data_IF_398546383575
#
_entry.id   IF_398546383575
#
_cell.length_a   1.000
_cell.length_b   1.000
_cell.length_c   1.000
_cell.angle_alpha   90.00
_cell.angle_beta   90.00
_cell.angle_gamma   90.00
#
_symmetry.space_group_name_H-M   'P 1'
#
loop_
_entity.id
_entity.type
_entity.pdbx_description
1 polymer ?
#
# COMPACT_ATOMS: atom_id res chain seq x y z
N UNK A 1 -0.43 14.78 34.74
CA UNK A 1 -0.03 14.64 33.88
C UNK A 1 0.73 15.45 33.05
N UNK A 2 1.80 15.84 32.74
CA UNK A 2 2.38 16.68 31.68
C UNK A 2 1.76 17.03 31.03
N UNK A 3 1.27 17.98 30.28
CA UNK A 3 0.69 18.79 29.25
C UNK A 3 1.37 17.70 27.95
N UNK A 4 2.68 17.54 27.92
CA UNK A 4 3.61 17.21 26.41
C UNK A 4 2.98 15.29 26.65
N UNK A 5 2.94 15.01 27.85
CA UNK A 5 3.25 13.82 27.75
C UNK A 5 1.04 13.37 27.24
N UNK A 6 0.43 13.69 27.38
CA UNK A 6 -0.84 13.80 27.23
C UNK A 6 -1.26 13.94 25.10
N UNK A 7 -0.36 15.05 24.75
CA UNK A 7 -0.37 15.25 23.24
C UNK A 7 0.55 13.77 22.81
N UNK A 8 1.69 13.84 23.48
CA UNK A 8 2.13 12.39 23.00
C UNK A 8 1.41 11.01 22.86
N UNK A 9 0.50 11.03 23.87
CA UNK A 9 -0.75 9.82 23.82
C UNK A 9 -1.42 9.79 22.50
N UNK A 10 -2.04 11.27 22.54
CA UNK A 10 -3.59 11.16 21.93
C UNK A 10 -2.72 10.87 20.20
N UNK A 11 -1.87 11.12 20.03
CA UNK A 11 -0.79 11.64 18.37
C UNK A 11 -0.68 10.12 18.30
N UNK A 12 -0.18 9.42 19.33
CA UNK A 12 0.37 7.93 19.07
C UNK A 12 -0.96 7.36 18.95
N UNK A 13 -2.53 7.33 19.50
CA UNK A 13 -3.73 6.81 19.69
C UNK A 13 -4.38 6.98 18.55
N UNK A 14 -4.34 8.21 17.61
CA UNK A 14 -4.97 8.87 16.52
C UNK A 14 -3.83 8.13 15.71
N UNK A 15 -2.47 7.82 15.71
CA UNK A 15 -1.61 7.36 14.51
C UNK A 15 -2.00 5.90 14.83
N UNK A 16 -2.27 4.85 15.83
CA UNK A 16 -2.48 3.44 15.88
C UNK A 16 -4.47 3.39 15.05
N UNK A 17 -5.07 4.07 15.27
CA UNK A 17 -6.43 4.04 14.69
C UNK A 17 -6.26 3.93 13.57
N UNK A 18 -5.40 5.22 12.54
CA UNK A 18 -5.30 5.74 11.49
C UNK A 18 -4.68 4.54 10.74
N UNK A 19 -3.65 3.80 11.11
CA UNK A 19 -3.00 2.77 10.79
C UNK A 19 -3.58 1.69 10.42
N UNK A 20 -4.56 1.36 11.73
CA UNK A 20 -5.61 0.42 11.80
C UNK A 20 -6.78 0.33 10.47
N UNK A 21 -7.17 1.56 10.56
CA UNK A 21 -8.14 1.84 9.22
C UNK A 21 -7.63 1.46 8.08
N UNK A 22 -6.38 2.13 7.72
CA UNK A 22 -5.80 1.83 6.40
C UNK A 22 -5.43 0.76 6.17
N UNK A 23 -5.03 -0.24 7.16
CA UNK A 23 -4.28 -1.85 6.90
C UNK A 23 -5.88 -2.83 6.62
N UNK A 24 -6.63 -2.28 7.36
CA UNK A 24 -8.54 -2.90 7.18
C UNK A 24 -8.89 -2.22 5.40
N UNK A 25 -8.59 -1.11 5.37
CA UNK A 25 -8.99 -0.71 4.43
C UNK A 25 -8.18 -1.39 3.46
N UNK A 26 -6.96 -1.69 3.15
CA UNK A 26 -5.62 -2.21 2.46
C UNK A 26 -6.51 -3.77 1.57
N UNK A 27 -6.37 -4.24 2.98
CA UNK A 27 -6.75 -5.68 3.19
C UNK A 27 -8.57 -6.25 2.70
N UNK A 28 -9.31 -5.45 2.67
CA UNK A 28 -10.62 -5.27 2.15
C UNK A 28 -10.50 -5.49 0.36
N UNK A 29 -9.78 -4.25 -0.31
CA UNK A 29 -9.72 -4.33 -1.85
C UNK A 29 -8.83 -5.52 -2.19
N UNK A 30 -7.63 -6.04 -1.41
CA UNK A 30 -7.00 -7.23 -1.93
C UNK A 30 -6.86 -8.23 -0.73
N UNK A 31 -7.54 -9.10 -0.47
CA UNK A 31 -7.50 -10.61 0.54
C UNK A 31 -6.63 -10.91 0.46
N UNK A 32 -6.18 -11.14 -0.99
CA UNK A 32 -5.39 -12.55 -0.86
C UNK A 32 -3.94 -12.23 -1.57
N UNK A 33 -3.60 -10.41 -2.03
CA UNK A 33 -2.52 -10.08 -2.85
C UNK A 33 -1.47 -10.28 -1.72
N UNK A 34 -0.27 -11.37 -1.66
CA UNK A 34 1.06 -10.81 -1.32
C UNK A 34 1.53 -10.11 -0.91
N UNK A 35 1.39 -8.89 -1.54
CA UNK A 35 1.85 -7.66 -1.31
C UNK A 35 1.21 -6.76 -0.10
N UNK A 36 -0.31 -6.99 -0.61
CA UNK A 36 -1.16 -6.55 0.40
C UNK A 36 -1.35 -6.99 1.89
N UNK A 37 -0.56 -8.29 2.02
CA UNK A 37 -0.05 -9.42 3.30
C UNK A 37 0.97 -8.30 3.51
N UNK A 38 2.29 -8.07 3.14
CA UNK A 38 3.00 -7.64 3.67
C UNK A 38 2.74 -6.37 4.12
N UNK A 39 2.25 -5.23 2.92
CA UNK A 39 1.86 -3.85 3.79
C UNK A 39 1.01 -4.19 5.01
N UNK A 40 -0.47 -4.66 5.10
CA UNK A 40 -1.00 -5.08 5.90
C UNK A 40 0.00 -5.14 7.72
N UNK A 41 0.91 -6.48 7.34
CA UNK A 41 1.58 -6.54 8.49
C UNK A 41 2.26 -5.86 9.26
N UNK A 42 3.04 -4.80 8.53
CA UNK A 42 4.00 -3.80 8.56
C UNK A 42 3.33 -3.12 8.98
N UNK A 43 1.76 -2.42 8.48
CA UNK A 43 1.08 -1.32 9.39
C UNK A 43 0.46 -1.82 10.46
N UNK A 44 0.11 -2.90 10.65
CA UNK A 44 -0.37 -3.99 12.24
C UNK A 44 1.04 -3.76 12.75
N UNK A 45 2.32 -3.72 12.31
CA UNK A 45 3.20 -3.88 13.44
C UNK A 45 3.62 -2.23 14.25
N UNK A 46 3.57 -1.02 13.13
CA UNK A 46 3.42 0.29 13.32
C UNK A 46 2.04 0.49 14.63
N UNK A 47 1.13 0.05 13.83
CA UNK A 47 0.01 0.35 14.48
C UNK A 47 -0.32 -0.07 16.03
N UNK A 48 0.60 -1.18 16.40
CA UNK A 48 0.91 -2.13 17.97
C UNK A 48 2.00 -1.17 18.53
N UNK A 49 2.93 -0.73 18.01
CA UNK A 49 3.90 0.18 18.57
C UNK A 49 3.12 1.55 18.74
N UNK A 50 2.38 2.27 18.29
CA UNK A 50 1.37 3.49 18.58
C UNK A 50 0.48 3.49 19.77
N UNK A 51 -0.37 1.92 19.59
CA UNK A 51 -1.45 1.57 20.49
C UNK A 51 -0.89 1.22 21.68
N UNK A 52 0.36 0.87 21.89
CA UNK A 52 1.62 0.52 23.19
C UNK A 52 2.02 1.77 23.75
N UNK A 53 2.64 2.79 22.99
CA UNK A 53 2.91 4.00 23.48
C UNK A 53 2.16 4.98 23.60
N UNK A 54 0.93 4.83 23.34
CA UNK A 54 -0.11 5.78 23.27
C UNK A 54 -0.97 5.36 24.89
N UNK A 55 -0.95 3.89 25.00
CA UNK A 55 -1.27 3.51 26.46
C UNK A 55 -0.21 3.79 27.67
N UNK A 56 0.36 3.31 27.66
CA UNK A 56 1.68 3.31 28.05
C UNK A 56 2.12 4.85 28.75
N UNK A 57 1.95 5.97 27.66
CA UNK A 57 2.10 7.05 28.35
C UNK A 57 0.93 7.87 29.54
N UNK A 58 -0.34 7.51 28.41
CA UNK A 58 -1.86 8.13 29.41
C UNK A 58 -1.57 7.33 30.30
N UNK A 59 -1.08 5.99 30.65
CA UNK A 59 -1.84 5.39 32.32
C UNK A 59 -0.09 5.11 33.22
N UNK A 60 0.85 5.61 32.23
CA UNK A 60 2.16 6.21 32.82
C UNK A 60 2.88 4.65 33.60
N UNK A 61 2.95 3.66 32.45
CA UNK A 61 3.09 2.19 32.81
C UNK A 61 4.25 2.18 31.82
N UNK A 62 5.60 1.85 32.57
CA UNK A 62 6.72 1.58 32.37
C UNK A 62 6.72 0.61 31.65
N UNK A 63 6.03 -0.53 32.18
CA UNK A 63 6.00 -2.20 31.67
C UNK A 63 5.46 -1.80 29.89
N UNK A 64 4.60 -1.27 29.99
CA UNK A 64 3.88 -1.39 28.24
C UNK A 64 4.66 -0.48 27.26
N UNK A 65 5.58 1.00 28.40
CA UNK A 65 6.57 1.33 27.41
C UNK A 65 7.61 0.17 26.97
N UNK A 66 8.19 -0.53 27.63
CA UNK A 66 9.40 -1.40 27.16
C UNK A 66 8.64 -2.51 26.41
N UNK A 67 7.49 -3.13 26.51
CA UNK A 67 7.00 -3.88 25.32
C UNK A 67 6.69 -3.18 23.82
N UNK A 68 6.80 -2.17 24.13
CA UNK A 68 6.40 -1.13 22.76
C UNK A 68 7.67 -1.20 22.11
N UNK A 69 8.59 -1.09 22.52
CA UNK A 69 9.72 -1.75 21.60
C UNK A 69 10.10 -2.73 21.35
N UNK A 70 9.36 -3.35 21.59
CA UNK A 70 9.20 -5.17 20.63
C UNK A 70 8.65 -4.93 19.04
N UNK A 71 7.28 -4.19 19.00
CA UNK A 71 7.38 -3.75 17.28
C UNK A 71 7.63 -3.31 16.57
N UNK A 72 8.64 -1.62 17.77
CA UNK A 72 9.73 -0.94 17.26
C UNK A 72 11.07 -1.42 16.92
N UNK A 73 11.30 -2.64 17.20
CA UNK A 73 12.46 -3.20 16.45
C UNK A 73 12.01 -4.11 15.28
N UNK A 74 10.93 -4.59 15.19
CA UNK A 74 10.31 -5.22 14.05
C UNK A 74 10.27 -4.50 12.37
N UNK A 75 10.13 -3.10 12.97
CA UNK A 75 9.57 -2.55 11.81
C UNK A 75 10.52 -2.20 10.86
N UNK A 76 12.16 -2.35 10.85
CA UNK A 76 13.49 -2.78 9.67
C UNK A 76 12.87 -3.98 9.18
N UNK A 77 12.34 -4.99 9.81
CA UNK A 77 12.11 -6.35 8.96
C UNK A 77 10.75 -6.51 8.46
N UNK A 78 9.56 -5.66 8.81
CA UNK A 78 8.46 -5.15 7.45
C UNK A 78 8.76 -4.65 6.79
N UNK A 79 9.79 -3.34 6.97
CA UNK A 79 10.38 -2.38 6.00
C UNK A 79 11.55 -3.45 4.56
N UNK A 80 12.15 -4.03 4.57
CA UNK A 80 12.67 -4.96 3.54
C UNK A 80 11.44 -5.89 3.08
N UNK A 81 10.67 -6.66 3.73
CA UNK A 81 9.98 -8.01 3.05
C UNK A 81 8.57 -7.17 2.71
N UNK A 82 8.33 -5.68 2.95
CA UNK A 82 7.68 -4.64 1.58
C UNK A 82 8.61 -4.47 0.54
N UNK A 83 9.43 -3.63 0.84
CA UNK A 83 10.47 -3.88 -0.29
C UNK A 83 10.64 -4.74 -1.36
N UNK A 84 11.02 -6.17 -0.65
CA UNK A 84 11.10 -7.24 -1.50
C UNK A 84 9.62 -7.07 -2.27
N UNK A 85 8.68 -6.92 -1.88
CA UNK A 85 6.95 -7.37 -2.85
C UNK A 85 7.08 -6.06 -3.49
N UNK A 86 7.31 -5.20 -3.42
CA UNK A 86 7.78 -3.87 -4.53
C UNK A 86 8.77 -4.30 -5.27
N UNK A 87 9.77 -4.54 -5.25
CA UNK A 87 10.76 -4.97 -6.24
C UNK A 87 10.57 -6.47 -6.84
N UNK A 88 9.36 -6.89 -6.64
CA UNK A 88 9.06 -8.53 -7.38
C UNK A 88 10.72 -9.36 -7.13
N UNK A 89 11.29 -9.10 -6.58
CA UNK A 89 12.98 -9.86 -6.71
C UNK A 89 13.37 -9.91 -4.75
N UNK A 90 13.73 -11.03 -4.86
CA UNK A 90 14.51 -11.02 -3.17
C UNK A 90 15.84 -10.58 -3.10
N UNK A 91 15.55 -9.87 -1.14
CA UNK A 91 16.80 -8.85 -1.10
C UNK A 91 17.33 -9.98 -0.70
N UNK A 92 18.74 -9.26 -0.49
CA UNK A 92 19.94 -10.15 -0.05
C UNK A 92 20.00 -10.99 1.12
N UNK A 93 20.49 -12.17 1.10
CA UNK A 93 19.79 -13.15 2.34
C UNK A 93 20.66 -12.34 3.64
N UNK A 94 21.96 -11.63 3.50
CA UNK A 94 22.58 -11.14 4.74
C UNK A 94 21.68 -10.36 5.05
N UNK A 95 21.12 -9.10 4.37
CA UNK A 95 20.21 -7.97 4.95
C UNK A 95 19.04 -8.68 5.58
N UNK A 96 18.25 -9.53 5.20
CA UNK A 96 17.18 -9.84 5.69
C UNK A 96 17.64 -10.69 7.44
N UNK A 97 19.14 -11.59 7.53
CA UNK A 97 19.50 -12.18 8.29
C UNK A 97 19.39 -10.84 9.12
N UNK A 98 20.36 -9.87 8.62
CA UNK A 98 20.68 -8.85 10.09
C UNK A 98 19.25 -8.13 10.57
N UNK A 99 18.39 -7.95 9.85
CA UNK A 99 16.84 -7.39 9.91
C UNK A 99 16.14 -7.73 11.07
N UNK A 100 16.30 -9.50 10.87
CA UNK A 100 15.63 -10.37 11.75
C UNK A 100 16.07 -10.41 13.22
N UNK A 101 17.69 -10.96 12.63
CA UNK A 101 18.25 -10.96 14.21
C UNK A 101 18.89 -9.59 14.57
N UNK A 102 18.91 -8.20 13.92
CA UNK A 102 18.85 -7.33 14.80
C UNK A 102 18.28 -7.02 15.37
N UNK A 103 16.67 -6.86 14.60
CA UNK A 103 15.07 -6.76 15.17
C UNK A 103 14.83 -7.95 16.60
N UNK A 104 15.13 -9.02 16.18
CA UNK A 104 15.24 -9.99 18.21
C UNK A 104 16.00 -9.69 19.16
N UNK A 105 17.42 -9.29 18.76
CA UNK A 105 17.77 -8.97 19.28
C UNK A 105 17.51 -7.67 20.12
N UNK A 106 17.33 -6.86 19.82
CA UNK A 106 16.46 -5.18 20.18
C UNK A 106 15.23 -5.52 20.74
N UNK A 107 14.77 -6.37 20.24
CA UNK A 107 13.28 -6.57 21.00
C UNK A 107 13.49 -6.88 22.24
N UNK A 108 14.19 -8.65 22.67
CA UNK A 108 14.76 -8.87 23.82
C UNK A 108 15.26 -8.00 24.49
N UNK A 109 16.51 -7.00 24.07
CA UNK A 109 17.41 -6.28 24.95
C UNK A 109 16.48 -5.28 25.35
N UNK A 110 15.50 -4.30 24.79
CA UNK A 110 14.41 -3.59 25.14
C UNK A 110 13.36 -4.01 26.14
N UNK A 111 13.07 -4.96 25.90
CA UNK A 111 11.83 -6.27 26.84
C UNK A 111 12.43 -6.57 28.24
N UNK A 112 13.58 -6.64 28.19
CA UNK A 112 14.37 -7.69 29.27
C UNK A 112 15.67 -6.81 29.73
N UNK A 113 16.14 -5.67 28.91
CA UNK A 113 17.39 -4.92 29.40
C UNK A 113 17.53 -4.19 30.75
N UNK A 114 18.20 -3.73 31.58
CA UNK A 114 18.15 -3.06 32.46
C UNK A 114 18.15 -1.46 32.22
N UNK A 115 17.51 -0.88 33.63
CA UNK A 115 17.01 0.43 33.07
C UNK A 115 18.38 1.63 32.74
N UNK A 116 19.27 0.87 33.20
CA UNK A 116 20.31 1.50 33.05
C UNK A 116 21.22 1.37 31.50
N UNK A 117 20.57 1.06 31.17
CA UNK A 117 21.31 0.52 29.58
C UNK A 117 20.04 1.28 28.23
N UNK A 118 18.78 1.82 29.34
CA UNK A 118 17.59 1.99 28.35
C UNK A 118 18.22 3.19 27.14
N UNK A 119 18.89 4.24 27.41
CA UNK A 119 19.36 5.31 26.77
C UNK A 119 20.51 4.89 25.55
N UNK A 120 21.01 3.76 25.93
CA UNK A 120 21.78 3.28 24.73
C UNK A 120 20.94 2.27 23.63
N UNK A 121 20.76 1.74 24.27
CA UNK A 121 19.13 0.70 23.40
C UNK A 121 18.63 1.83 22.84
N UNK A 122 17.60 2.66 23.14
CA UNK A 122 17.29 3.57 22.54
C UNK A 122 17.92 4.12 21.11
N UNK A 123 19.31 4.30 21.67
CA UNK A 123 20.36 4.99 20.60
C UNK A 123 20.45 4.07 19.55
N UNK A 124 20.88 3.14 19.91
CA UNK A 124 21.05 1.90 19.15
C UNK A 124 19.73 1.42 18.35
N UNK A 125 18.41 1.22 18.85
CA UNK A 125 17.21 1.14 18.14
C UNK A 125 17.00 2.25 17.18
N UNK A 126 17.39 3.40 17.04
CA UNK A 126 17.54 4.60 15.99
C UNK A 126 18.24 4.25 15.22
N UNK A 127 19.27 4.03 15.39
CA UNK A 127 20.35 3.63 14.56
C UNK A 127 19.92 2.47 13.78
N UNK A 128 19.63 1.77 14.11
CA UNK A 128 19.09 -0.12 13.32
C UNK A 128 17.65 0.54 12.23
N UNK A 129 16.61 1.16 12.81
CA UNK A 129 15.64 1.67 12.21
C UNK A 129 16.07 2.62 11.15
N UNK A 130 16.57 3.56 11.62
CA UNK A 130 16.94 4.35 10.56
C UNK A 130 18.13 3.89 9.24
N UNK A 131 18.97 2.66 9.60
CA UNK A 131 19.77 2.20 8.68
C UNK A 131 19.27 2.08 7.73
N UNK A 132 18.31 0.62 8.68
CA UNK A 132 16.50 0.05 7.64
C UNK A 132 16.34 0.77 6.35
N UNK A 133 15.41 2.04 6.95
CA UNK A 133 14.79 2.47 6.12
C UNK A 133 15.60 3.41 4.92
N UNK A 134 17.18 3.67 4.82
CA UNK A 134 18.38 3.86 4.44
C UNK A 134 18.65 2.95 3.57
N UNK A 135 18.68 1.54 3.67
CA UNK A 135 18.62 0.59 2.72
C UNK A 135 17.99 0.28 2.00
N UNK A 136 16.36 0.31 2.18
CA UNK A 136 14.94 -0.14 1.66
C UNK A 136 15.07 1.40 0.72
N UNK A 137 15.02 2.73 0.85
CA UNK A 137 14.77 3.54 0.26
C UNK A 137 16.01 3.71 -0.59
N UNK A 138 17.76 3.42 -0.90
CA UNK A 138 18.24 2.55 -1.74
C UNK A 138 18.30 2.24 -2.64
N UNK A 139 17.66 0.72 -2.09
CA UNK A 139 17.01 -0.22 -2.60
C UNK A 139 15.78 -0.11 -3.98
N UNK A 140 14.81 0.94 -3.60
CA UNK A 140 13.98 1.32 -4.26
C UNK A 140 14.40 2.27 -5.49
N UNK A 141 15.17 2.95 -5.36
CA UNK A 141 15.88 3.91 -6.10
C UNK A 141 16.67 3.33 -7.21
N UNK A 142 17.63 2.59 -6.52
CA UNK A 142 18.39 1.63 -7.27
C UNK A 142 17.71 0.50 -8.21
N UNK A 143 16.56 0.45 -8.38
CA UNK A 143 15.87 -0.64 -9.35
C UNK A 143 16.04 -0.65 -10.77
N UNK A 144 16.04 -1.79 -11.30
CA UNK A 144 15.91 -2.00 -11.95
C UNK A 144 14.75 -1.46 -12.81
N UNK A 145 14.56 -0.24 -13.23
CA UNK A 145 13.01 0.67 -14.11
C UNK A 145 12.84 -0.33 -15.36
N UNK A 146 13.44 -1.05 -16.11
CA UNK A 146 12.96 -1.46 -17.39
C UNK A 146 12.61 -3.11 -17.34
N UNK A 147 12.50 -3.39 -15.86
CA UNK A 147 12.32 -4.74 -15.74
C UNK A 147 11.04 -4.73 -14.80
N UNK A 148 10.35 -3.57 -14.24
CA UNK A 148 8.86 -2.93 -14.05
C UNK A 148 8.22 -2.33 -14.98
N UNK A 149 6.76 -2.53 -14.49
CA UNK A 149 5.46 -1.26 -15.34
C UNK A 149 5.68 -0.51 -14.76
N UNK A 150 5.11 0.61 -16.16
CA UNK A 150 5.64 1.79 -15.63
C UNK A 150 4.66 2.35 -14.69
N UNK A 151 3.28 1.52 -14.28
CA UNK A 151 3.02 1.98 -13.27
C UNK A 151 3.22 1.36 -11.88
N UNK A 152 4.07 0.21 -12.15
CA UNK A 152 4.96 -0.27 -10.72
C UNK A 152 5.65 0.87 -10.52
N UNK A 153 6.69 1.13 -11.31
CA UNK A 153 7.49 2.28 -10.96
C UNK A 153 6.87 3.52 -10.68
N UNK A 154 5.97 4.03 -10.66
CA UNK A 154 5.26 5.27 -10.18
C UNK A 154 4.78 4.82 -9.13
N UNK A 155 4.19 3.57 -8.58
CA UNK A 155 3.74 3.22 -7.30
C UNK A 155 5.38 2.99 -5.85
N UNK A 156 6.28 2.71 -6.42
CA UNK A 156 7.20 2.58 -6.27
C UNK A 156 8.23 3.94 -5.73
N UNK A 157 8.06 4.81 -6.53
CA UNK A 157 8.35 6.09 -6.47
C UNK A 157 7.46 6.91 -6.01
N UNK A 158 6.31 6.55 -5.41
CA UNK A 158 5.33 7.46 -4.48
C UNK A 158 5.62 6.91 -3.19
N UNK A 159 5.89 5.31 -3.34
CA UNK A 159 6.30 4.63 -1.81
C UNK A 159 7.51 5.22 -1.00
N UNK A 160 8.39 5.52 -2.44
CA UNK A 160 10.10 5.94 -1.57
C UNK A 160 9.77 7.51 -1.19
N UNK A 161 8.69 8.17 -1.99
CA UNK A 161 8.90 9.24 -1.88
C UNK A 161 8.03 9.93 -0.61
N UNK A 162 7.18 9.05 0.34
CA UNK A 162 6.50 9.10 0.90
C UNK A 162 7.19 8.39 2.30
N UNK A 163 8.12 7.26 2.10
CA UNK A 163 8.98 7.08 2.99
C UNK A 163 9.97 8.30 3.22
N UNK A 164 10.97 9.17 2.53
CA UNK A 164 11.62 10.02 2.75
C UNK A 164 10.65 11.32 3.64
N UNK A 165 9.37 11.56 3.52
CA UNK A 165 8.63 12.97 3.84
C UNK A 165 8.53 11.87 5.63
N UNK A 166 8.61 10.85 5.80
CA UNK A 166 8.29 10.53 6.95
C UNK A 166 9.50 10.36 7.64
N UNK A 167 11.08 10.40 7.24
CA UNK A 167 12.20 10.47 8.38
C UNK A 167 12.20 11.32 9.10
N UNK A 168 11.87 12.61 8.53
CA UNK A 168 11.77 13.72 9.59
C UNK A 168 11.21 13.09 11.17
N UNK A 169 9.91 12.74 10.69
CA UNK A 169 9.01 12.74 11.84
C UNK A 169 9.52 11.99 12.51
N UNK A 170 9.80 10.37 12.04
CA UNK A 170 10.71 9.36 12.49
C UNK A 170 12.06 9.96 13.84
N UNK A 171 12.20 10.83 13.72
CA UNK A 171 13.63 11.27 14.30
C UNK A 171 13.07 12.13 15.56
N UNK A 172 11.56 12.52 15.48
CA UNK A 172 11.50 13.37 16.54
C UNK A 172 10.90 12.20 17.56
N UNK A 173 10.90 11.34 17.23
CA UNK A 173 10.30 9.97 18.39
C UNK A 173 11.17 9.94 19.06
N UNK A 174 12.63 10.13 18.96
CA UNK A 174 13.60 9.70 19.61
C UNK A 174 14.32 10.70 20.45
N UNK A 175 14.05 10.94 21.74
CA UNK A 175 14.43 12.41 22.11
C UNK A 175 15.92 12.43 22.38
N UNK A 176 17.02 11.23 21.98
CA UNK A 176 18.29 11.04 22.35
C UNK A 176 18.79 12.27 20.65
N UNK A 177 17.90 12.21 19.98
CA UNK A 177 18.56 13.11 18.50
C UNK A 177 17.75 14.09 18.75
N UNK A 178 16.36 14.11 19.33
CA UNK A 178 15.84 15.40 19.29
C UNK A 178 15.28 15.55 20.33
N UNK A 179 15.98 16.24 21.60
CA UNK A 179 15.45 16.58 23.07
C UNK A 179 14.60 17.70 23.17
N UNK A 180 14.61 18.87 22.46
CA UNK A 180 14.10 19.85 22.39
C UNK A 180 12.94 19.94 22.07
N UNK A 181 12.29 18.87 21.43
CA UNK A 181 10.60 18.59 20.49
C UNK A 181 9.76 18.58 21.54
N UNK A 182 8.72 19.34 21.72
CA UNK A 182 7.98 19.14 22.88
C UNK A 182 6.36 18.35 22.31
N UNK A 183 6.61 17.43 20.84
CA UNK A 183 6.08 16.68 20.77
C UNK A 183 6.48 15.53 20.08
N UNK A 184 6.53 14.27 20.46
CA UNK A 184 6.55 13.36 18.93
C UNK A 184 5.69 13.37 17.94
N UNK A 185 6.35 13.07 16.63
CA UNK A 185 5.34 13.44 15.08
C UNK A 185 5.64 12.22 14.38
N UNK A 186 6.48 10.91 14.91
CA UNK A 186 6.43 9.59 14.30
C UNK A 186 5.14 9.21 13.69
N UNK A 187 3.99 9.31 14.61
CA UNK A 187 2.71 8.70 14.30
C UNK A 187 2.39 9.63 13.70
N UNK A 188 2.50 10.77 13.43
CA UNK A 188 1.84 11.99 12.62
C UNK A 188 2.63 11.63 11.08
N UNK A 189 3.73 11.12 10.95
CA UNK A 189 4.65 11.11 9.79
C UNK A 189 4.06 9.75 9.33
N UNK A 190 3.56 8.76 10.26
CA UNK A 190 3.15 7.87 9.32
C UNK A 190 1.66 7.24 8.93
N UNK A 191 0.80 8.23 9.85
CA UNK A 191 -0.60 8.67 9.06
C UNK A 191 -0.45 9.70 7.93
N UNK A 192 0.31 10.22 7.43
CA UNK A 192 1.09 11.61 6.26
C UNK A 192 1.25 10.10 5.47
N UNK A 193 1.89 9.30 5.45
CA UNK A 193 2.59 8.27 4.74
C UNK A 193 1.96 7.41 4.46
N UNK A 194 0.89 6.90 4.95
CA UNK A 194 -0.44 5.95 4.51
C UNK A 194 -1.07 6.75 3.74
N UNK A 195 -1.77 7.97 3.60
CA UNK A 195 -2.42 8.46 3.33
C UNK A 195 -1.99 9.09 2.00
N UNK A 196 -1.15 9.25 1.76
CA UNK A 196 -0.12 9.37 0.37
C UNK A 196 0.01 7.99 0.03
N UNK A 197 -0.04 6.75 0.26
CA UNK A 197 0.25 5.67 -0.18
C UNK A 197 -1.00 5.14 -0.68
N UNK A 198 -1.96 5.79 -0.46
CA UNK A 198 -3.72 5.47 -0.42
C UNK A 198 -3.91 6.41 -1.58
N UNK A 199 -3.71 7.57 -1.68
CA UNK A 199 -3.95 8.39 -2.34
C UNK A 199 -3.33 8.23 -3.49
N UNK A 200 -2.13 7.61 -3.71
CA UNK A 200 -1.38 7.23 -5.00
C UNK A 200 -1.57 5.80 -5.91
N UNK A 201 -2.58 5.64 -5.45
CA UNK A 201 -3.35 4.06 -5.45
C UNK A 201 -4.95 4.34 -6.61
N UNK A 202 -5.11 6.27 -6.60
CA UNK A 202 -6.09 6.56 -7.41
C UNK A 202 -5.81 7.00 -8.95
N UNK A 203 -6.72 7.16 -9.53
CA UNK A 203 -6.66 7.81 -10.91
C UNK A 203 -5.69 9.31 -10.84
N UNK A 204 -5.65 9.47 -11.63
CA UNK A 204 -4.77 11.23 -11.65
C UNK A 204 -5.47 12.20 -11.22
N UNK A 205 -7.12 11.89 -11.80
CA UNK A 205 -8.17 13.45 -11.48
C UNK A 205 -8.28 12.85 -9.77
N UNK A 206 -8.79 11.81 -9.65
CA UNK A 206 -8.59 11.42 -8.05
C UNK A 206 -7.74 11.60 -6.75
N UNK A 207 -6.22 11.32 -7.77
CA UNK A 207 -5.37 11.31 -6.66
C UNK A 207 -5.02 13.24 -6.76
N UNK A 208 -5.28 14.12 -7.69
CA UNK A 208 -5.39 15.44 -7.40
C UNK A 208 -6.31 16.33 -6.34
N UNK A 209 -7.67 15.72 -6.35
CA UNK A 209 -8.60 16.10 -5.54
C UNK A 209 -7.92 15.74 -3.91
N UNK A 210 -7.35 13.93 -3.94
CA UNK A 210 -6.95 13.65 -2.53
C UNK A 210 -5.85 14.71 -2.13
N UNK A 211 -5.25 14.84 -2.85
CA UNK A 211 -4.18 16.08 -2.74
C UNK A 211 -4.11 17.08 -1.98
N UNK A 212 -5.07 17.85 -2.89
CA UNK A 212 -6.07 19.12 -2.40
C UNK A 212 -6.79 19.19 -1.05
N UNK A 213 -7.77 17.77 -1.26
CA UNK A 213 -8.59 17.74 0.32
C UNK A 213 -7.37 17.39 1.36
N UNK A 214 -6.64 16.79 1.03
CA UNK A 214 -5.39 16.33 2.27
C UNK A 214 -4.57 17.82 2.73
N UNK A 215 -4.40 18.57 1.90
CA UNK A 215 -3.50 19.82 2.08
C UNK A 215 -4.46 20.75 2.93
N UNK A 216 -5.84 20.76 2.62
CA UNK A 216 -7.00 21.60 3.15
C UNK A 216 -6.98 21.27 4.25
N UNK A 217 -7.53 19.68 4.74
CA UNK A 217 -7.52 19.00 5.92
C UNK A 217 -6.37 19.49 6.96
N UNK A 218 -5.16 19.15 6.78
CA UNK A 218 -3.71 19.65 7.41
C UNK A 218 -4.47 21.17 7.97
N UNK A 219 -4.16 22.04 6.67
CA UNK A 219 -4.11 23.40 6.91
C UNK A 219 -5.42 23.60 7.59
N UNK A 220 -6.80 23.62 7.82
CA UNK A 220 -7.31 23.32 8.16
C UNK A 220 -7.63 22.83 9.84
N UNK A 221 -7.04 21.67 10.12
CA UNK A 221 -6.41 21.48 11.46
C UNK A 221 -5.47 21.92 12.27
N UNK A 222 -4.33 22.08 11.15
CA UNK A 222 -3.49 23.22 11.88
C UNK A 222 -3.75 24.81 12.59
N UNK A 223 -4.92 25.19 11.58
CA UNK A 223 -5.64 26.55 11.54
C UNK A 223 -5.73 26.50 13.31
N UNK A 224 -7.41 25.53 13.44
CA UNK A 224 -7.95 24.56 14.67
C UNK A 224 -6.80 24.36 16.09
N UNK A 225 -6.01 23.48 15.94
CA UNK A 225 -5.03 23.88 16.34
C UNK A 225 -4.22 24.80 17.08
N UNK A 226 -3.90 26.06 16.50
CA UNK A 226 -3.68 27.60 16.30
C UNK A 226 -4.55 28.53 17.09
N UNK A 227 -5.84 28.00 17.21
CA UNK A 227 -6.98 29.10 17.77
C UNK A 227 -7.27 28.54 18.95
N UNK A 228 -7.20 27.17 19.15
CA UNK A 228 -7.13 26.36 20.29
C UNK A 228 -5.95 26.95 21.34
N UNK A 229 -5.13 26.90 20.36
CA UNK A 229 -3.27 27.54 21.40
C UNK A 229 -4.05 28.84 21.74
N UNK A 230 -4.35 29.73 21.17
CA UNK A 230 -4.87 31.31 21.45
C UNK A 230 -5.76 31.49 23.05
N UNK A 231 -6.92 30.78 22.99
CA UNK A 231 -7.34 30.36 24.05
C UNK A 231 -6.72 30.04 25.30
N UNK A 232 -5.65 29.60 25.42
CA UNK A 232 -4.61 29.63 26.38
C UNK A 232 -3.89 30.80 26.70
N UNK A 233 -4.30 30.38 28.21
CA UNK A 233 -3.54 31.86 29.05
C UNK A 233 -2.01 32.17 28.69
N UNK A 234 -1.41 30.90 28.51
CA UNK A 234 0.20 31.24 28.69
C UNK A 234 0.53 29.64 26.94
N UNK A 235 0.30 30.99 25.96
CA UNK A 235 0.89 30.40 24.69
C UNK A 235 2.17 30.64 24.78
N UNK A 236 3.17 29.42 24.80
CA UNK A 236 4.11 28.81 24.26
C UNK A 236 4.15 28.49 22.36
N UNK A 237 5.59 28.46 21.79
CA UNK A 237 5.74 27.46 21.08
C UNK A 237 5.42 26.04 20.82
N UNK A 238 5.97 25.66 22.01
CA UNK A 238 5.81 24.12 22.27
C UNK A 238 4.33 23.75 22.89
N UNK A 239 3.32 24.69 23.28
CA UNK A 239 1.79 24.28 23.35
C UNK A 239 1.19 24.35 22.25
N UNK A 240 1.64 25.38 21.23
CA UNK A 240 1.19 25.77 19.99
C UNK A 240 1.62 24.59 19.09
N UNK A 241 2.50 24.36 19.26
CA UNK A 241 3.13 22.96 17.99
C UNK A 241 1.97 21.49 18.95
N UNK A 242 2.25 21.14 20.26
CA UNK A 242 1.49 20.36 21.00
C UNK A 242 -0.44 20.29 20.31
N UNK A 243 -1.06 21.41 20.71
CA UNK A 243 -2.28 21.38 19.73
C UNK A 243 -2.52 21.29 18.40
N UNK A 244 -1.09 21.99 17.12
CA UNK A 244 -1.48 21.70 16.21
C UNK A 244 -1.32 19.99 15.71
N UNK A 245 0.02 19.79 16.41
CA UNK A 245 -0.17 18.29 16.06
C UNK A 245 -1.02 17.09 16.49
N UNK A 246 -1.79 17.11 17.82
CA UNK A 246 -3.13 16.78 18.15
C UNK A 246 -4.29 16.93 16.78
N UNK A 247 -4.63 18.08 16.71
CA UNK A 247 -5.63 18.40 15.87
C UNK A 247 -5.00 17.71 13.97
N UNK A 248 -4.12 18.17 14.02
CA UNK A 248 -3.71 17.32 12.56
C UNK A 248 -4.05 15.93 12.24
N UNK A 249 -3.26 15.19 13.52
CA UNK A 249 -3.38 13.77 13.79
C UNK A 249 -4.63 13.26 13.73
N UNK A 250 -5.53 13.81 14.72
CA UNK A 250 -7.42 13.53 14.67
C UNK A 250 -7.87 13.72 13.52
N UNK A 251 -7.29 14.80 12.59
CA UNK A 251 -8.52 15.42 11.58
C UNK A 251 -7.82 14.05 10.42
N UNK A 252 -6.05 13.62 9.82
CA UNK A 252 -5.85 12.40 9.14
C UNK A 252 -6.79 11.50 9.94
N UNK A 253 -6.91 11.06 11.20
CA UNK A 253 -7.39 10.09 11.36
C UNK A 253 -9.51 9.62 11.26
N UNK A 254 -9.81 10.78 11.06
CA UNK A 254 -10.68 11.02 11.00
C UNK A 254 -11.16 10.55 9.75
N UNK A 255 -10.19 11.65 8.58
CA UNK A 255 -9.83 11.81 7.10
C UNK A 255 -10.33 10.17 6.77
N UNK A 256 -8.98 9.22 7.39
CA UNK A 256 -8.70 7.52 6.94
C UNK A 256 -9.85 7.10 7.43
N UNK A 257 -10.83 7.56 8.35
CA UNK A 257 -12.19 6.82 8.69
C UNK A 257 -13.32 7.25 7.60
N UNK A 258 -13.63 8.37 7.36
CA UNK A 258 -14.53 8.57 6.44
C UNK A 258 -14.07 8.48 5.16
N UNK A 259 -12.74 8.42 4.84
CA UNK A 259 -12.94 7.45 3.05
C UNK A 259 -12.81 6.08 3.60
N UNK A 260 -12.52 5.30 4.52
CA UNK A 260 -12.79 3.75 4.21
C UNK A 260 -14.43 3.77 4.69
N UNK A 261 -15.08 4.38 5.22
CA UNK A 261 -16.43 4.38 5.42
C UNK A 261 -17.43 4.57 3.64
N UNK A 262 -16.78 5.34 3.23
CA UNK A 262 -16.92 5.51 1.41
C UNK A 262 -16.59 4.70 1.16
N UNK A 263 -15.93 4.18 0.73
CA UNK A 263 -15.42 2.87 0.04
C UNK A 263 -15.98 1.79 0.30
N UNK A 264 -16.72 1.95 1.76
CA UNK A 264 -18.04 0.57 1.94
C UNK A 264 -18.77 0.86 1.28
N UNK A 265 -19.53 2.38 1.58
CA UNK A 265 -20.82 2.73 0.93
C UNK A 265 -20.88 2.55 -0.67
N UNK A 266 -19.46 3.11 -1.33
CA UNK A 266 -19.34 3.45 -2.27
C UNK A 266 -19.21 1.95 -3.69
N UNK A 267 -18.40 0.86 -2.30
CA UNK A 267 -18.29 -0.39 -3.33
C UNK A 267 -19.67 -0.87 -3.91
N UNK A 268 -20.65 -0.26 -4.14
CA UNK A 268 -21.97 -0.40 -4.91
C UNK A 268 -22.16 0.62 -6.23
N UNK A 269 -21.19 1.27 -6.52
CA UNK A 269 -20.78 1.92 -7.66
C UNK A 269 -19.82 2.13 -8.60
N UNK A 270 -19.82 2.24 -9.88
CA UNK A 270 -19.07 2.04 -10.99
C UNK A 270 -18.00 2.41 -11.83
N UNK A 271 -16.70 3.18 -11.10
CA UNK A 271 -16.16 3.42 -11.57
C UNK A 271 -15.41 3.01 -12.98
N UNK A 272 -15.35 1.93 -13.04
CA UNK A 272 -15.01 1.08 -14.76
C UNK A 272 -16.25 1.17 -15.66
N UNK A 273 -17.57 1.00 -14.86
CA UNK A 273 -18.68 0.74 -15.19
C UNK A 273 -19.14 2.20 -16.31
N UNK A 274 -18.85 3.80 -15.60
CA UNK A 274 -18.87 4.61 -15.63
C UNK A 274 -18.17 5.12 -17.43
N UNK A 275 -17.18 4.31 -17.08
CA UNK A 275 -15.99 4.74 -18.78
C UNK A 275 -16.81 3.88 -19.34
N UNK A 276 -17.06 1.81 -19.34
CA UNK A 276 -17.47 2.25 -20.37
C UNK A 276 -19.14 1.83 -20.72
N UNK A 277 -19.56 2.63 -20.11
CA UNK A 277 -21.48 3.21 -20.73
C UNK A 277 -21.11 4.47 -21.67
N UNK A 278 -19.64 5.23 -21.10
CA UNK A 278 -19.91 6.67 -22.05
C UNK A 278 -18.90 6.01 -23.34
N UNK A 279 -18.66 4.97 -23.59
CA UNK A 279 -17.70 4.21 -24.63
C UNK A 279 -18.37 4.13 -25.87
N UNK A 280 -17.92 4.95 -26.99
CA UNK A 280 -18.30 5.01 -28.25
C UNK A 280 -17.84 3.75 -28.96
N UNK A 281 -17.14 2.83 -28.50
CA UNK A 281 -16.32 1.96 -29.63
C UNK A 281 -17.52 0.84 -30.23
N UNK A 282 -17.05 0.70 -31.05
CA UNK A 282 -17.78 -0.11 -32.00
C UNK A 282 -17.12 -1.33 -31.94
N UNK A 283 -15.70 -1.32 -32.56
CA UNK A 283 -15.46 -2.65 -32.47
C UNK A 283 -14.46 -3.35 -31.04
N UNK A 284 -14.14 -4.43 -30.87
CA UNK A 284 -13.28 -5.28 -29.90
C UNK A 284 -12.08 -4.75 -29.72
N UNK A 285 -11.62 -4.26 -30.72
CA UNK A 285 -10.40 -3.94 -30.91
C UNK A 285 -10.35 -2.22 -30.37
N UNK A 286 -11.25 -1.49 -30.79
CA UNK A 286 -11.28 0.13 -30.20
C UNK A 286 -11.61 0.20 -28.78
N UNK A 287 -12.49 -0.70 -28.54
CA UNK A 287 -12.84 -1.24 -27.16
C UNK A 287 -11.82 -1.60 -25.85
N UNK A 288 -11.08 -2.65 -26.62
CA UNK A 288 -9.67 -2.67 -25.99
C UNK A 288 -8.49 -1.44 -25.68
N UNK A 289 -8.57 -0.53 -26.60
CA UNK A 289 -7.48 0.19 -27.34
C UNK A 289 -8.21 1.54 -26.63
N UNK A 290 -9.81 1.72 -25.63
CA UNK A 290 -10.10 2.77 -24.62
C UNK A 290 -9.72 2.19 -23.36
N UNK A 291 -10.17 0.87 -23.10
CA UNK A 291 -9.86 0.39 -22.04
C UNK A 291 -8.63 0.60 -21.70
N UNK A 292 -7.71 0.80 -22.40
CA UNK A 292 -6.01 0.86 -21.97
C UNK A 292 -5.86 2.23 -21.69
N UNK A 293 -6.55 3.29 -22.17
CA UNK A 293 -6.68 4.57 -21.41
C UNK A 293 -6.91 4.28 -20.01
N UNK A 294 -7.64 3.49 -19.49
CA UNK A 294 -7.95 3.68 -17.86
C UNK A 294 -7.03 2.91 -16.86
N UNK A 295 -6.31 3.95 -16.00
CA UNK A 295 -5.58 3.67 -15.21
C UNK A 295 -5.00 1.67 -14.56
N UNK A 296 -6.83 1.66 -14.21
CA UNK A 296 -7.14 0.15 -14.38
C UNK A 296 -6.50 -0.82 -15.33
N UNK A 297 -6.76 -0.73 -16.49
CA UNK A 297 -6.07 -1.24 -17.74
C UNK A 297 -4.77 -1.25 -18.47
N UNK A 298 -4.53 -0.05 -17.81
CA UNK A 298 -3.02 1.11 -18.97
C UNK A 298 -2.02 -0.66 -19.04
N UNK A 299 -2.13 -1.42 -18.22
CA UNK A 299 -1.18 -2.98 -18.45
C UNK A 299 -2.02 -4.48 -19.34
N UNK A 300 -3.31 -3.96 -19.71
CA UNK A 300 -3.93 -5.01 -20.77
C UNK A 300 -3.06 -5.29 -22.06
N UNK A 301 -2.66 -6.72 -21.83
CA UNK A 301 -2.65 -6.68 -23.53
C UNK A 301 -3.37 -7.95 -24.25
N UNK A 302 -3.50 -7.72 -25.30
CA UNK A 302 -3.91 -9.27 -25.87
C UNK A 302 -3.34 -9.88 -25.95
N UNK A 303 -3.01 -10.95 -26.19
CA UNK A 303 -2.43 -12.32 -26.61
C UNK A 303 -3.30 -13.29 -26.81
N UNK A 304 -3.29 -13.48 -28.27
CA UNK A 304 -3.67 -14.26 -29.54
C UNK A 304 -2.89 -15.78 -29.55
N UNK A 305 -3.68 -16.72 -29.97
CA UNK A 305 -2.79 -17.91 -29.82
C UNK A 305 -1.09 -17.88 -30.78
N UNK A 306 -1.24 -17.21 -31.63
CA UNK A 306 -0.15 -17.12 -32.42
C UNK A 306 1.21 -16.58 -31.15
N UNK A 307 0.99 -15.76 -30.32
CA UNK A 307 1.75 -15.00 -29.22
C UNK A 307 2.00 -15.70 -28.03
N UNK A 308 0.99 -17.36 -27.80
CA UNK A 308 1.21 -17.91 -27.09
C UNK A 308 1.72 -19.34 -27.21
N UNK A 309 2.26 -19.59 -28.50
CA UNK A 309 3.18 -20.37 -28.93
C UNK A 309 3.57 -21.42 -28.40
N UNK A 310 4.55 -20.07 -27.33
CA UNK A 310 5.78 -20.87 -25.75
C UNK A 310 4.93 -21.39 -24.99
N UNK A 311 3.68 -21.59 -24.68
CA UNK A 311 2.51 -21.92 -23.78
C UNK A 311 1.54 -22.86 -24.22
N UNK A 312 1.94 -23.86 -25.05
CA UNK A 312 1.10 -24.81 -25.97
C UNK A 312 -0.32 -24.57 -25.37
N UNK A 313 -0.48 -23.94 -26.52
CA UNK A 313 -1.75 -23.70 -26.69
C UNK A 313 -3.30 -24.83 -26.57
N UNK A 314 -3.08 -25.87 -27.03
CA UNK A 314 -3.47 -27.22 -27.04
C UNK A 314 -3.85 -27.50 -25.16
N UNK A 315 -2.50 -27.57 -24.59
CA UNK A 315 -3.02 -27.79 -23.18
C UNK A 315 -3.91 -26.55 -22.20
N UNK A 316 -3.54 -25.40 -22.98
CA UNK A 316 -4.70 -24.06 -22.38
C UNK A 316 -5.99 -24.48 -22.55
N UNK A 317 -6.29 -25.09 -23.65
CA UNK A 317 -7.64 -24.68 -24.29
C UNK A 317 -8.54 -25.79 -23.23
N UNK A 318 -8.75 -26.76 -22.67
CA UNK A 318 -9.06 -27.38 -21.96
C UNK A 318 -9.41 -26.75 -20.49
N UNK A 319 -8.23 -26.33 -20.08
CA UNK A 319 -8.13 -25.37 -18.50
C UNK A 319 -8.94 -24.70 -18.96
N UNK A 320 -9.30 -23.40 -19.95
CA UNK A 320 -9.44 -22.09 -20.32
C UNK A 320 -11.14 -22.47 -20.55
N UNK A 321 -11.53 -23.69 -21.20
CA UNK A 321 -13.20 -23.93 -21.02
C UNK A 321 -14.51 -23.45 -20.38
N UNK A 322 -14.12 -23.91 -18.55
CA UNK A 322 -14.79 -23.48 -17.95
C UNK A 322 -14.94 -22.30 -17.27
N UNK A 323 -13.81 -21.66 -17.74
CA UNK A 323 -12.93 -19.94 -16.85
C UNK A 323 -13.17 -18.96 -17.65
N UNK A 324 -13.73 -18.12 -16.51
CA UNK A 324 -14.09 -16.48 -17.27
C UNK A 324 -13.00 -15.59 -16.98
N UNK A 325 -12.49 -15.48 -15.52
CA UNK A 325 -11.39 -14.53 -15.22
C UNK A 325 -10.39 -15.59 -14.58
N UNK A 326 -9.35 -15.19 -14.25
CA UNK A 326 -8.24 -15.89 -13.40
C UNK A 326 -7.41 -14.87 -12.98
N UNK A 327 -7.48 -14.71 -11.35
CA UNK A 327 -6.38 -14.54 -11.21
C UNK A 327 -5.43 -15.06 -10.22
N UNK A 328 -4.06 -14.29 -10.34
CA UNK A 328 -2.77 -15.50 -10.19
C UNK A 328 -2.76 -15.61 -8.92
N UNK A 329 -3.29 -15.07 -7.33
CA UNK A 329 -3.24 -15.31 -5.94
C UNK A 329 -4.00 -16.47 -6.10
N UNK A 330 -5.37 -17.21 -7.08
CA UNK A 330 -5.77 -18.04 -6.73
C UNK A 330 -5.52 -19.35 -7.20
N UNK A 331 -4.35 -19.17 -8.00
CA UNK A 331 -3.61 -20.47 -8.08
C UNK A 331 -3.02 -21.68 -7.38
N UNK A 332 -3.91 -22.63 -7.53
CA UNK A 332 -3.92 -23.45 -8.85
C UNK A 332 -5.42 -23.34 -9.25
N UNK A 333 -6.05 -22.70 -8.81
CA UNK A 333 -7.67 -22.53 -9.73
C UNK A 333 -8.22 -24.44 -9.33
N UNK A 334 -8.27 -24.85 -8.17
CA UNK A 334 -9.11 -25.95 -8.14
C UNK A 334 -8.67 -27.13 -8.86
N UNK A 335 -6.87 -27.49 -9.32
CA UNK A 335 -6.49 -27.91 -9.56
C UNK A 335 -5.25 -28.54 -9.17
N UNK A 336 -4.55 -29.92 -9.23
CA UNK A 336 -3.15 -29.96 -8.61
C UNK A 336 -1.92 -28.56 -9.25
N UNK A 337 -0.86 -28.73 -8.41
CA UNK A 337 0.03 -27.24 -8.84
C UNK A 337 0.70 -28.03 -9.87
N UNK A 338 0.65 -29.28 -9.78
CA UNK A 338 1.52 -29.96 -11.06
C UNK A 338 1.02 -30.10 -12.00
N UNK A 339 -0.02 -30.05 -12.78
CA UNK A 339 -0.74 -29.81 -13.68
C UNK A 339 -0.23 -28.84 -14.34
N UNK A 340 0.00 -29.56 -16.08
CA UNK A 340 0.94 -28.74 -17.28
C UNK A 340 0.03 -27.14 -17.34
N UNK A 341 -1.62 -27.29 -17.45
CA UNK A 341 -2.07 -25.92 -18.08
C UNK A 341 -1.93 -25.21 -16.44
N UNK A 342 -2.55 -25.24 -15.47
CA UNK A 342 -1.32 -24.46 -14.70
C UNK A 342 -0.27 -24.14 -14.31
N UNK A 343 1.05 -24.63 -14.85
CA UNK A 343 2.67 -24.13 -15.09
C UNK A 343 2.47 -23.70 -15.82
N UNK A 344 1.90 -23.62 -17.20
CA UNK A 344 1.74 -22.81 -18.35
C UNK A 344 1.08 -21.48 -18.03
N UNK A 345 -0.08 -22.04 -17.80
CA UNK A 345 -0.86 -20.40 -16.88
C UNK A 345 -0.23 -19.53 -15.95
N UNK A 346 0.44 -20.02 -15.12
CA UNK A 346 1.57 -19.51 -14.11
C UNK A 346 2.45 -18.79 -14.98
N UNK A 347 3.56 -19.76 -15.52
CA UNK A 347 4.30 -19.19 -16.58
C UNK A 347 3.99 -17.82 -17.60
N UNK A 348 3.16 -18.32 -17.89
CA UNK A 348 2.76 -16.48 -19.02
C UNK A 348 2.12 -15.33 -18.02
N UNK A 349 1.25 -15.62 -17.10
CA UNK A 349 1.55 -14.51 -16.45
C UNK A 349 2.49 -13.84 -15.78
N UNK A 350 3.20 -15.23 -15.30
CA UNK A 350 4.55 -14.17 -14.58
C UNK A 350 5.52 -13.77 -15.55
N UNK A 351 5.65 -14.21 -16.93
CA UNK A 351 6.40 -13.59 -17.72
C UNK A 351 5.35 -12.10 -18.05
N UNK A 352 4.56 -12.03 -18.37
CA UNK A 352 3.58 -10.54 -18.79
C UNK A 352 3.39 -10.06 -17.61
N UNK A 353 4.03 -10.40 -16.15
CA UNK A 353 3.71 -9.50 -14.76
C UNK A 353 2.43 -9.38 -14.44
N UNK A 354 1.66 -10.38 -14.95
CA UNK A 354 0.24 -10.46 -15.05
C UNK A 354 -0.30 -10.68 -13.73
N UNK A 355 -1.43 -9.64 -13.17
CA UNK A 355 -1.97 -10.41 -11.88
C UNK A 355 -3.69 -11.03 -12.30
N UNK A 356 -4.38 -11.15 -13.30
CA UNK A 356 -5.31 -11.37 -14.01
C UNK A 356 -5.89 -11.39 -15.32
N UNK A 357 -6.14 -12.76 -15.47
CA UNK A 357 -6.21 -12.83 -17.32
C UNK A 357 -8.00 -13.22 -17.51
N UNK A 358 -7.99 -12.29 -18.49
CA UNK A 358 -9.84 -12.54 -18.96
C UNK A 358 -10.03 -13.15 -20.06
N UNK A 359 -10.71 -14.26 -20.44
CA UNK A 359 -10.71 -15.61 -21.17
C UNK A 359 -11.70 -14.66 -22.04
N UNK A 360 -11.52 -14.44 -23.33
CA UNK A 360 -12.14 -14.11 -24.49
C UNK A 360 -12.28 -15.33 -25.27
N UNK A 361 -11.93 -16.36 -25.27
CA UNK A 361 -11.83 -17.41 -26.37
C UNK A 361 -10.83 -18.64 -25.63
N UNK A 362 -11.39 -19.73 -25.82
CA UNK A 362 -10.45 -21.17 -25.63
C UNK A 362 -10.32 -21.70 -27.37
N UNK A 363 -10.89 -21.07 -27.89
CA UNK A 363 -10.98 -21.57 -29.38
C UNK A 363 -11.22 -20.95 -30.46
N UNK A 364 -10.14 -20.25 -31.20
CA UNK A 364 -8.54 -20.13 -30.73
C UNK A 364 -8.46 -19.18 -29.21
N UNK A 365 -7.38 -19.67 -29.07
CA UNK A 365 -6.65 -18.88 -27.64
C UNK A 365 -6.83 -17.77 -27.51
N UNK A 366 -8.14 -16.72 -26.88
CA UNK A 366 -7.43 -15.03 -26.85
C UNK A 366 -7.55 -14.80 -25.67
N UNK A 367 -6.91 -14.07 -25.14
CA UNK A 367 -6.82 -13.40 -23.58
C UNK A 367 -6.83 -12.05 -23.38
N UNK A 368 -6.78 -11.60 -22.27
CA UNK A 368 -6.21 -10.44 -21.93
C UNK A 368 -5.73 -10.73 -20.76
N UNK A 369 -4.40 -10.36 -20.71
CA UNK A 369 -3.57 -10.20 -19.66
C UNK A 369 -3.00 -9.07 -19.10
N UNK A 370 -3.87 -8.46 -17.99
CA UNK A 370 -3.36 -7.42 -17.13
C UNK A 370 -2.96 -7.49 -15.83
N UNK A 371 -2.13 -6.69 -15.31
CA UNK A 371 -1.59 -6.38 -14.02
C UNK A 371 -2.19 -5.46 -13.45
N UNK A 372 -3.14 -5.87 -12.23
CA UNK A 372 -4.30 -4.24 -11.63
C UNK A 372 -3.28 -4.73 -10.01
N UNK A 373 -3.12 -3.07 -10.10
CA UNK A 373 -2.01 -2.54 -8.70
C UNK A 373 -3.04 -3.27 -7.80
N UNK A 374 -2.24 -3.61 -6.61
CA UNK A 374 -2.79 -3.55 -5.09
C UNK A 374 -3.63 -2.50 -4.65
N UNK A 375 -2.47 -1.24 -4.86
CA UNK A 375 -3.06 -0.39 -4.03
C UNK A 375 -4.34 0.78 -5.01
N UNK A 376 -4.59 0.08 -6.20
CA UNK A 376 -5.54 0.07 -7.00
C UNK A 376 -6.97 -0.97 -7.27
N UNK A 377 -6.77 -1.50 -6.54
CA UNK A 377 -7.45 -2.74 -6.76
C UNK A 377 -9.05 -2.32 -5.45
N UNK A 378 -10.14 -2.46 -5.90
CA UNK A 378 -11.57 -2.40 -5.84
C UNK A 378 -12.17 -3.83 -5.72
N UNK A 379 -13.15 -3.97 -4.61
CA UNK A 379 -13.22 -5.01 -4.14
C UNK A 379 -14.10 -5.41 -5.62
N UNK A 380 -15.05 -4.08 -6.07
CA UNK A 380 -15.75 -4.44 -7.35
C UNK A 380 -14.90 -4.69 -8.83
N UNK A 381 -13.23 -4.76 -8.68
CA UNK A 381 -12.86 -4.85 -9.32
C UNK A 381 -13.31 -6.39 -10.55
N UNK A 382 -12.96 -7.37 -9.94
CA UNK A 382 -13.43 -8.60 -10.44
C UNK A 382 -14.75 -8.81 -10.70
N UNK A 383 -15.74 -8.14 -10.90
CA UNK A 383 -16.93 -8.24 -11.30
C UNK A 383 -16.81 -7.35 -12.61
N UNK A 384 -15.82 -5.88 -12.40
CA UNK A 384 -15.98 -5.09 -13.51
C UNK A 384 -14.95 -5.79 -14.50
N UNK A 385 -14.08 -6.64 -13.95
CA UNK A 385 -13.11 -7.02 -14.84
C UNK A 385 -14.51 -8.79 -15.82
N UNK A 386 -15.10 -9.12 -15.39
CA UNK A 386 -16.29 -10.48 -15.76
C UNK A 386 -17.18 -9.09 -16.81
N UNK A 387 -17.58 -8.07 -16.08
CA UNK A 387 -18.71 -7.11 -16.96
C UNK A 387 -17.99 -6.83 -18.64
N UNK A 388 -16.54 -6.15 -18.50
CA UNK A 388 -15.81 -5.96 -19.59
C UNK A 388 -15.95 -7.35 -20.31
N UNK A 389 -15.26 -8.63 -19.65
CA UNK A 389 -15.65 -9.47 -20.62
C UNK A 389 -16.73 -9.71 -21.57
N UNK A 390 -18.15 -9.78 -20.94
CA UNK A 390 -18.88 -9.75 -21.68
C UNK A 390 -19.36 -8.69 -23.07
N UNK A 391 -18.74 -7.68 -22.50
CA UNK A 391 -18.80 -6.45 -23.22
C UNK A 391 -18.29 -6.50 -24.55
N UNK A 392 -16.86 -6.78 -24.18
CA UNK A 392 -15.93 -7.50 -25.48
C UNK A 392 -16.36 -8.65 -26.07
N UNK A 393 -17.27 -9.85 -25.56
CA UNK A 393 -17.73 -10.86 -26.54
C UNK A 393 -18.64 -9.98 -26.98
N UNK A 394 -19.88 -9.60 -26.71
CA UNK A 394 -21.02 -8.80 -27.66
C UNK A 394 -20.08 -7.73 -28.85
N UNK A 395 -18.88 -7.42 -28.25
CA UNK A 395 -18.40 -6.05 -29.64
C UNK A 395 -17.56 -7.14 -30.91
N UNK A 396 -18.28 -6.69 -31.94
CA UNK A 396 -17.54 -7.24 -33.22
C UNK A 396 -16.26 -7.43 -33.45
N UNK A 397 -15.52 -8.25 -33.88
CA UNK A 397 -14.12 -8.17 -34.44
C UNK A 397 -14.07 -7.22 -35.54
N UNK A 398 -13.36 -6.40 -35.91
CA UNK A 398 -12.64 -5.28 -37.02
C UNK A 398 -12.61 -6.84 -38.19
N UNK A 399 -13.88 -6.02 -38.85
CA UNK A 399 -13.54 -7.14 -40.34
C UNK A 399 -12.27 -6.52 -40.79
N UNK A 400 -11.60 -7.71 -41.45
CA UNK A 400 -10.13 -7.61 -42.12
C UNK A 400 -10.48 -6.76 -43.92
N UNK A 401 -11.61 -6.60 -43.84
CA UNK A 401 -12.01 -5.94 -45.04
C UNK A 401 -11.58 -4.16 -45.75
N UNK A 402 -11.10 -3.53 -44.34
CA UNK A 402 -10.84 -2.16 -44.56
C UNK A 402 -9.32 -1.63 -44.59
N UNK A 403 -8.72 -2.83 -45.04
CA UNK A 403 -6.98 -3.29 -45.13
C UNK A 403 -6.98 -2.50 -46.92
N UNK A 404 -7.61 -2.47 -47.45
CA UNK A 404 -7.50 -2.13 -49.03
C UNK A 404 -8.77 -1.36 -49.79
N UNK A 405 -8.41 -0.24 -49.35
CA UNK A 405 -8.79 0.95 -50.11
C UNK A 405 -8.02 2.25 -49.84
#
# INVERSE_FOLDING_TARGET
MMPGVVADSVVNLCGAIGLAVAAATLHRRDPRGPLTARLVALLAVVAALFLLRGIAWWTDSATLDRISLIPAALIPLGAVIVTEGLLRRHVHRRLKVAAVVGGLVLALAGALGPVELENHHTMVLSAFQLAGFAVCAVLLLRRDRPSLLAWENRAIDRVAFGALIVIPFIITDFRVLAPDMPVRLGALGALLAVTAILIAGASAEAQRQGVWLTLLRISGAALLGAAAAALSPDVDAAQLMRFCAVAIAGVLTIGLMGDALRAVLEAREPGVLDSIGASTAITRDELIAELTRQPVFESARRCREPALAGYDPPVLRDFLASRRVLRRADAPWGRAATDPAVERMVALMDARHATHVIVLSHQPVDLIVLAVSVIAADPATETALALVRRLLLQAPEASADHAHM
#
